data_IF_282746680275
#
_entry.id   IF_282746680275
#
_cell.length_a   1.000
_cell.length_b   1.000
_cell.length_c   1.000
_cell.angle_alpha   90.00
_cell.angle_beta   90.00
_cell.angle_gamma   90.00
#
_symmetry.space_group_name_H-M   'P 1'
#
loop_
_entity.id
_entity.type
_entity.pdbx_description
1 polymer ?
#
# COMPACT_ATOMS: atom_id res chain seq x y z
N UNK A 1 64.55 13.51 -16.01
CA UNK A 1 64.00 13.65 -14.92
C UNK A 1 62.55 13.92 -14.82
N UNK A 2 62.27 13.07 -14.64
CA UNK A 2 60.31 12.84 -14.75
C UNK A 2 59.83 14.17 -14.14
N UNK A 3 58.41 14.18 -15.44
CA UNK A 3 57.55 15.75 -14.98
C UNK A 3 56.37 14.69 -15.41
N UNK A 4 55.92 15.23 -14.08
CA UNK A 4 54.21 13.91 -13.94
C UNK A 4 53.46 15.32 -14.47
N UNK A 5 52.52 14.54 -15.42
CA UNK A 5 51.62 15.00 -16.13
C UNK A 5 50.42 14.37 -15.11
N UNK A 6 49.60 15.32 -14.39
CA UNK A 6 48.60 15.29 -13.59
C UNK A 6 47.46 15.82 -14.55
N UNK A 7 46.65 14.44 -14.92
CA UNK A 7 45.34 14.18 -15.83
C UNK A 7 44.64 14.27 -14.55
N UNK A 8 43.75 15.71 -14.47
CA UNK A 8 42.13 15.62 -13.40
C UNK A 8 41.53 14.94 -14.48
N UNK A 9 40.71 14.19 -14.00
CA UNK A 9 39.60 13.22 -13.97
C UNK A 9 38.67 13.93 -13.49
N UNK A 10 37.87 14.70 -14.21
CA UNK A 10 36.68 15.58 -13.80
C UNK A 10 35.46 14.39 -13.81
N UNK A 11 35.21 14.00 -12.36
CA UNK A 11 34.23 13.01 -12.00
C UNK A 11 32.58 13.69 -12.09
N UNK A 12 32.04 14.22 -13.43
CA UNK A 12 30.99 14.43 -13.12
C UNK A 12 29.74 14.16 -12.58
N UNK A 13 29.70 14.38 -10.67
CA UNK A 13 28.28 14.16 -10.37
C UNK A 13 26.86 14.22 -11.34
N UNK A 14 26.90 13.12 -11.93
CA UNK A 14 25.42 13.08 -12.54
C UNK A 14 24.21 13.25 -11.07
N UNK A 15 23.99 14.52 -10.33
CA UNK A 15 23.18 14.18 -9.66
C UNK A 15 21.59 14.06 -10.74
N UNK A 16 21.18 12.88 -10.15
CA UNK A 16 19.72 12.06 -10.76
C UNK A 16 18.80 13.42 -10.34
N UNK A 17 18.41 14.26 -10.69
CA UNK A 17 17.39 15.28 -10.17
C UNK A 17 16.29 14.24 -10.78
N UNK A 18 15.62 13.24 -9.16
CA UNK A 18 14.32 13.43 -9.28
C UNK A 18 13.49 14.26 -9.71
N UNK A 19 12.63 14.34 -10.81
CA UNK A 19 11.63 15.37 -11.18
C UNK A 19 10.26 15.48 -10.52
N UNK A 20 11.07 15.83 -9.06
CA UNK A 20 9.67 15.99 -8.78
C UNK A 20 8.87 17.25 -9.07
N UNK A 21 7.40 17.18 -9.35
CA UNK A 21 6.58 18.32 -9.63
C UNK A 21 6.18 19.29 -8.28
N UNK A 22 6.89 19.84 -8.29
CA UNK A 22 6.51 21.27 -7.24
C UNK A 22 5.26 21.94 -7.55
N UNK A 23 4.53 22.11 -6.08
CA UNK A 23 3.79 22.57 -6.66
C UNK A 23 3.87 23.99 -5.48
N UNK A 24 4.97 23.84 -4.73
CA UNK A 24 5.49 25.60 -4.22
C UNK A 24 5.93 25.51 -2.66
N UNK A 25 6.20 26.39 -2.28
CA UNK A 25 6.56 26.87 -0.78
C UNK A 25 5.30 27.09 -0.19
N UNK A 26 5.00 26.38 1.19
CA UNK A 26 4.02 26.55 1.62
C UNK A 26 4.12 26.58 3.44
N UNK A 27 3.73 27.43 4.72
CA UNK A 27 3.88 27.62 5.90
C UNK A 27 2.44 26.97 6.89
N UNK A 28 2.50 25.81 7.15
CA UNK A 28 1.72 25.17 7.58
C UNK A 28 1.43 26.21 9.34
N UNK A 29 0.02 25.94 9.53
CA UNK A 29 0.16 26.81 10.58
C UNK A 29 -1.20 25.49 11.27
N UNK A 30 -1.14 25.68 12.77
CA UNK A 30 -2.29 25.05 13.80
C UNK A 30 -3.17 25.82 13.66
N UNK A 31 -4.87 25.92 13.58
CA UNK A 31 -5.68 26.74 13.48
C UNK A 31 -6.28 26.22 14.98
N UNK A 32 -7.01 27.13 15.75
CA UNK A 32 -7.22 27.03 17.12
C UNK A 32 -8.65 26.96 16.97
N UNK A 33 -9.05 25.48 16.97
CA UNK A 33 -10.95 24.99 16.88
C UNK A 33 -11.82 26.00 18.23
N UNK A 34 -12.89 26.59 17.25
CA UNK A 34 -14.06 27.08 18.42
C UNK A 34 -15.23 25.81 18.85
N UNK A 35 -14.65 24.79 18.35
CA UNK A 35 -15.43 23.65 18.82
C UNK A 35 -15.14 23.30 19.68
N UNK A 36 -16.66 22.54 20.85
CA UNK A 36 -16.32 21.69 22.39
C UNK A 36 -15.46 20.46 22.20
N UNK A 37 -15.38 19.86 20.69
CA UNK A 37 -14.81 18.73 20.74
C UNK A 37 -13.39 19.06 20.80
N UNK A 38 -12.46 19.97 20.90
CA UNK A 38 -11.34 19.79 20.46
C UNK A 38 -10.31 19.08 19.76
N UNK A 39 -10.82 19.34 18.49
CA UNK A 39 -10.35 19.08 16.76
C UNK A 39 -9.21 19.96 16.67
N UNK A 40 -8.36 19.70 16.28
CA UNK A 40 -6.75 20.15 16.00
C UNK A 40 -6.98 20.52 14.13
N UNK A 41 -7.42 21.68 13.85
CA UNK A 41 -7.13 21.86 12.17
C UNK A 41 -5.64 22.78 11.81
N UNK A 42 -5.44 21.64 10.87
CA UNK A 42 -3.90 22.28 10.51
C UNK A 42 -4.05 22.69 8.79
N UNK A 43 -3.91 24.24 8.71
CA UNK A 43 -3.61 25.08 7.21
C UNK A 43 -2.62 24.50 6.67
N UNK A 44 -2.83 24.25 5.64
CA UNK A 44 -1.48 23.78 4.41
C UNK A 44 -1.31 24.74 3.86
N UNK A 45 -2.31 25.32 3.34
CA UNK A 45 -2.50 26.68 2.64
C UNK A 45 -3.80 26.94 2.18
N UNK A 46 -3.96 28.12 1.19
CA UNK A 46 -5.16 29.00 1.18
C UNK A 46 -6.52 27.77 0.80
N UNK A 47 -5.96 26.99 0.06
CA UNK A 47 -6.98 25.75 -0.64
C UNK A 47 -7.27 24.63 0.19
N UNK A 48 -5.93 24.27 1.14
CA UNK A 48 -6.12 23.13 2.02
C UNK A 48 -5.82 23.24 3.42
N UNK A 49 -7.08 22.97 4.54
CA UNK A 49 -6.61 22.93 5.74
C UNK A 49 -7.69 21.29 6.14
N UNK A 50 -6.80 20.55 7.03
CA UNK A 50 -6.73 19.34 7.43
C UNK A 50 -7.66 19.35 8.75
N UNK A 51 -8.91 18.84 9.24
CA UNK A 51 -8.75 17.97 10.74
C UNK A 51 -8.78 16.89 11.30
N UNK A 52 -7.04 17.19 11.97
CA UNK A 52 -6.63 16.41 12.57
C UNK A 52 -7.20 15.17 13.29
N UNK A 53 -7.09 13.51 13.14
CA UNK A 53 -8.12 12.96 14.09
C UNK A 53 -6.52 11.76 14.29
N UNK A 54 -6.52 11.84 15.63
CA UNK A 54 -5.16 10.92 16.45
C UNK A 54 -5.10 9.44 15.33
N UNK A 55 -3.98 9.35 15.22
CA UNK A 55 -3.80 7.70 14.71
C UNK A 55 -3.97 6.71 15.37
N UNK A 56 -3.97 5.64 15.10
CA UNK A 56 -4.11 4.41 16.20
C UNK A 56 -3.72 3.28 14.93
N UNK A 57 -2.68 3.02 15.25
CA UNK A 57 -2.46 1.91 13.82
C UNK A 57 -0.99 0.83 14.20
N UNK A 58 -0.68 1.00 15.36
CA UNK A 58 0.18 -0.10 15.67
C UNK A 58 -0.57 -0.73 16.88
N UNK A 59 -0.12 -2.43 17.09
CA UNK A 59 -0.19 -2.99 18.30
C UNK A 59 0.68 -1.86 19.73
N UNK A 60 0.05 -2.31 20.55
CA UNK A 60 0.26 -1.65 22.14
C UNK A 60 1.83 -1.44 21.98
N UNK A 61 2.50 -1.99 22.04
CA UNK A 61 4.25 -2.42 22.01
C UNK A 61 4.75 -2.85 20.22
N UNK A 62 5.53 -2.55 19.88
CA UNK A 62 6.28 -2.98 18.42
C UNK A 62 7.42 -2.90 18.77
N UNK A 63 8.06 -3.97 17.94
CA UNK A 63 9.75 -4.17 17.83
C UNK A 63 9.80 -4.01 16.72
N UNK A 64 11.13 -2.82 16.49
CA UNK A 64 11.52 -2.31 15.07
C UNK A 64 12.77 -2.84 15.76
N UNK A 65 13.27 -3.52 14.53
CA UNK A 65 14.26 -4.23 14.43
C UNK A 65 15.37 -2.95 12.94
N UNK A 66 16.57 -2.40 13.55
CA UNK A 66 17.53 -2.10 12.11
C UNK A 66 18.64 -3.02 12.17
N UNK A 67 19.76 -3.39 11.32
CA UNK A 67 21.36 -3.24 11.51
C UNK A 67 22.43 -1.94 11.31
N UNK A 68 23.07 -2.21 12.16
CA UNK A 68 24.49 -1.44 11.95
C UNK A 68 25.70 -2.58 11.88
N UNK A 69 25.74 -2.61 10.37
CA UNK A 69 26.84 -3.41 9.82
C UNK A 69 26.06 -4.79 9.37
N UNK A 70 26.33 -5.30 10.21
CA UNK A 70 25.55 -7.01 10.07
C UNK A 70 24.86 -7.05 11.69
N UNK A 71 24.83 -7.03 12.71
CA UNK A 71 24.50 -6.69 13.65
C UNK A 71 23.30 -5.98 13.68
N UNK A 72 21.87 -7.08 14.15
CA UNK A 72 20.71 -6.34 14.18
C UNK A 72 20.28 -5.95 15.99
N UNK A 73 20.01 -4.77 15.49
CA UNK A 73 19.72 -3.70 16.53
C UNK A 73 18.07 -3.90 16.76
N UNK A 74 17.47 -4.26 17.89
CA UNK A 74 16.36 -4.22 18.55
C UNK A 74 16.05 -3.29 19.34
N UNK A 75 15.10 -2.31 18.81
CA UNK A 75 14.17 -1.00 19.74
C UNK A 75 12.82 -1.64 19.84
N UNK A 76 12.53 -1.76 20.99
CA UNK A 76 11.11 -1.90 21.84
C UNK A 76 10.57 -0.51 21.39
N UNK A 77 9.46 -0.23 20.65
CA UNK A 77 8.66 1.07 20.72
C UNK A 77 7.39 0.69 21.11
N UNK A 78 6.74 1.85 21.81
CA UNK A 78 5.53 1.94 22.22
C UNK A 78 4.70 2.63 21.08
N UNK A 79 3.30 1.96 20.57
CA UNK A 79 2.39 2.52 20.12
C UNK A 79 1.76 3.96 20.48
N UNK A 80 2.05 4.60 21.44
CA UNK A 80 1.77 5.57 22.44
C UNK A 80 2.78 6.64 21.87
N UNK A 81 4.13 6.36 21.60
CA UNK A 81 5.12 7.23 21.36
C UNK A 81 5.17 7.23 20.57
N UNK A 82 5.23 6.52 19.21
CA UNK A 82 5.09 6.37 17.59
C UNK A 82 3.91 7.17 17.18
N UNK A 83 2.84 6.91 17.36
CA UNK A 83 1.44 7.26 17.27
C UNK A 83 1.16 9.05 17.71
N UNK A 84 2.13 9.46 18.79
CA UNK A 84 2.42 10.51 19.32
C UNK A 84 1.53 11.56 18.69
N UNK A 85 2.49 12.03 17.22
CA UNK A 85 2.51 13.04 16.66
C UNK A 85 1.62 12.83 14.97
N UNK A 86 1.42 11.53 15.10
CA UNK A 86 0.34 11.10 13.75
C UNK A 86 -0.95 11.06 13.84
N UNK A 87 -1.19 11.91 12.51
CA UNK A 87 -3.08 12.08 12.23
C UNK A 87 -3.38 11.78 10.93
N UNK A 88 -4.65 11.82 10.76
CA UNK A 88 -5.08 11.84 9.63
C UNK A 88 -6.49 12.15 9.49
N UNK A 89 -6.85 12.84 8.40
CA UNK A 89 -7.85 13.41 7.84
C UNK A 89 -8.68 12.76 6.53
N UNK A 90 -9.75 11.41 7.36
CA UNK A 90 -10.38 11.00 6.14
C UNK A 90 -11.32 11.83 4.80
N UNK A 91 -11.64 13.18 5.16
CA UNK A 91 -11.69 13.72 4.12
C UNK A 91 -10.77 13.97 2.62
N UNK A 92 -9.78 14.70 3.09
CA UNK A 92 -8.62 14.89 2.33
C UNK A 92 -8.28 13.51 2.18
N UNK A 93 -8.37 11.92 2.49
CA UNK A 93 -7.24 11.28 2.40
C UNK A 93 -5.52 11.42 3.15
N UNK A 94 -5.45 12.47 4.18
CA UNK A 94 -4.42 12.96 4.69
C UNK A 94 -3.97 11.90 5.91
N UNK A 95 -2.39 11.82 5.81
CA UNK A 95 -2.46 11.14 7.20
C UNK A 95 -0.42 11.66 7.36
N UNK A 96 -0.67 12.55 8.01
CA UNK A 96 0.89 13.15 8.72
C UNK A 96 1.27 13.57 10.19
N UNK A 97 2.21 13.59 9.95
CA UNK A 97 3.55 13.71 11.29
C UNK A 97 3.32 15.11 11.24
N UNK A 98 2.95 15.94 12.37
CA UNK A 98 2.57 17.23 12.99
C UNK A 98 3.49 17.46 14.44
N UNK A 99 4.33 18.24 14.31
CA UNK A 99 4.86 18.80 15.48
C UNK A 99 4.75 19.88 15.63
N UNK A 100 4.71 20.57 16.89
CA UNK A 100 4.63 22.37 16.88
C UNK A 100 5.35 22.64 18.05
N UNK A 101 5.93 22.26 18.63
CA UNK A 101 6.97 22.89 19.96
C UNK A 101 8.11 23.85 19.39
N UNK A 102 7.82 23.87 17.88
CA UNK A 102 9.45 24.96 17.50
C UNK A 102 9.02 24.92 16.18
N UNK A 103 7.67 25.37 16.12
CA UNK A 103 7.16 26.12 14.93
C UNK A 103 6.35 24.72 14.15
N UNK A 104 5.43 24.97 13.50
CA UNK A 104 4.89 23.97 12.95
C UNK A 104 5.97 22.88 11.50
N UNK A 105 5.77 22.10 11.77
CA UNK A 105 6.22 20.96 10.86
C UNK A 105 5.01 19.88 10.91
N UNK A 106 5.40 19.75 9.22
CA UNK A 106 4.29 18.79 8.53
C UNK A 106 5.39 17.87 7.75
N UNK A 107 5.19 16.64 8.22
CA UNK A 107 5.43 15.32 6.98
C UNK A 107 4.52 14.56 6.29
N UNK A 108 4.37 13.94 5.43
CA UNK A 108 3.05 13.08 5.07
C UNK A 108 2.38 12.98 3.74
N UNK A 109 1.40 12.73 3.87
CA UNK A 109 0.44 12.51 2.60
C UNK A 109 -0.29 13.28 3.19
N UNK A 110 -1.04 14.22 2.01
CA UNK A 110 -1.92 15.63 1.90
C UNK A 110 -3.25 14.72 0.56
N UNK A 111 -2.89 13.38 0.64
CA UNK A 111 -4.01 12.99 -0.49
C UNK A 111 -3.65 11.92 -1.85
N UNK A 112 -4.23 11.88 -2.69
CA UNK A 112 -3.71 10.83 -3.73
C UNK A 112 -2.59 11.07 -4.08
N UNK A 113 -1.80 12.49 -4.76
CA UNK A 113 -0.44 11.97 -5.18
C UNK A 113 0.24 13.19 -4.43
N UNK A 114 -0.58 13.87 -3.86
CA UNK A 114 -0.04 15.41 -2.75
C UNK A 114 0.56 14.84 -1.75
N UNK A 115 1.63 15.56 -1.88
CA UNK A 115 2.77 15.25 -0.45
C UNK A 115 3.42 16.32 0.36
N UNK A 116 4.03 16.49 1.33
CA UNK A 116 4.44 17.70 2.15
C UNK A 116 5.65 16.75 2.89
N UNK A 117 6.77 17.88 3.10
CA UNK A 117 7.82 17.87 3.73
C UNK A 117 8.13 19.26 4.26
N UNK A 118 9.30 19.42 5.13
CA UNK A 118 9.69 20.21 6.03
C UNK A 118 10.75 20.66 4.94
N UNK A 119 11.33 21.96 4.90
CA UNK A 119 12.51 22.75 3.94
C UNK A 119 13.40 23.23 5.26
N UNK A 120 14.30 22.24 6.38
CA UNK A 120 14.76 22.80 7.58
C UNK A 120 16.13 23.43 6.74
N UNK A 121 16.65 23.44 5.55
CA UNK A 121 17.91 24.23 5.52
C UNK A 121 17.70 25.99 4.47
N UNK A 122 16.11 26.16 4.86
CA UNK A 122 15.44 27.43 4.21
C UNK A 122 15.19 28.12 5.43
N UNK A 123 15.33 29.34 5.23
CA UNK A 123 15.38 30.31 6.34
C UNK A 123 13.46 30.64 6.65
N UNK A 124 13.25 30.85 7.81
CA UNK A 124 11.69 30.62 8.17
C UNK A 124 11.38 31.99 8.04
N UNK A 125 9.90 32.18 8.29
CA UNK A 125 9.75 33.59 7.88
C UNK A 125 9.66 34.71 9.31
N UNK A 126 9.69 35.74 8.85
CA UNK A 126 9.70 36.61 10.48
C UNK A 126 9.25 36.84 11.31
N UNK A 127 7.75 35.81 11.43
CA UNK A 127 6.74 35.48 11.84
C UNK A 127 6.90 34.12 12.88
N UNK A 128 8.13 33.41 12.50
CA UNK A 128 8.78 32.46 13.04
C UNK A 128 8.65 30.63 12.08
N UNK A 129 8.11 31.17 11.00
CA UNK A 129 7.29 29.94 10.55
C UNK A 129 8.33 28.84 9.58
N UNK A 130 7.92 27.59 9.53
CA UNK A 130 9.03 26.57 8.99
C UNK A 130 8.29 26.42 7.66
N UNK A 131 9.28 26.36 6.52
CA UNK A 131 9.09 26.22 5.31
C UNK A 131 8.80 25.22 4.64
N UNK A 132 7.58 24.28 4.34
CA UNK A 132 7.41 23.47 3.38
C UNK A 132 7.33 23.38 2.17
N UNK A 133 7.76 22.19 1.52
CA UNK A 133 7.54 21.93 0.04
C UNK A 133 6.27 21.18 0.03
N UNK A 134 5.45 21.08 -1.14
CA UNK A 134 4.70 20.63 -1.50
C UNK A 134 4.78 19.68 -3.14
N UNK A 135 5.01 18.77 -3.26
CA UNK A 135 5.31 17.79 -4.05
C UNK A 135 4.44 16.70 -4.81
N UNK A 136 4.28 16.51 -5.54
CA UNK A 136 3.14 15.52 -6.51
C UNK A 136 4.34 14.16 -6.58
N UNK A 137 3.99 13.05 -6.05
CA UNK A 137 4.56 11.93 -6.59
C UNK A 137 4.14 10.87 -8.09
N UNK A 138 4.55 10.58 -9.07
CA UNK A 138 4.59 10.85 -10.58
C UNK A 138 4.97 9.37 -10.32
N UNK A 139 3.95 7.91 -10.73
CA UNK A 139 4.13 6.34 -10.53
C UNK A 139 5.23 6.56 -12.16
N UNK A 140 5.04 7.23 -12.72
CA UNK A 140 5.35 6.85 -14.16
C UNK A 140 7.03 6.56 -14.71
N UNK A 141 7.94 7.01 -13.66
CA UNK A 141 9.01 7.31 -13.93
C UNK A 141 9.48 5.93 -14.21
N UNK A 142 9.72 5.18 -13.80
CA UNK A 142 10.72 4.10 -13.92
C UNK A 142 10.00 2.48 -14.28
N UNK A 143 8.53 2.05 -14.76
CA UNK A 143 8.28 0.95 -15.42
C UNK A 143 7.96 -0.14 -14.20
N UNK A 144 8.46 -0.12 -12.81
CA UNK A 144 8.43 -0.38 -11.68
C UNK A 144 7.14 -0.61 -11.74
N UNK A 145 6.77 -2.86 -11.38
CA UNK A 145 5.90 -3.47 -10.97
C UNK A 145 5.20 -2.57 -9.90
N UNK A 146 4.14 -2.42 -9.86
CA UNK A 146 3.26 -1.70 -8.53
C UNK A 146 3.39 -2.80 -7.45
N UNK A 147 4.06 -2.72 -7.08
CA UNK A 147 4.41 -3.28 -6.23
C UNK A 147 4.18 -2.69 -4.95
N UNK A 148 2.64 -3.26 -4.86
CA UNK A 148 1.34 -2.54 -3.90
C UNK A 148 1.66 -3.64 -2.49
N UNK A 149 2.84 -4.50 -2.45
CA UNK A 149 2.74 -5.07 -1.11
C UNK A 149 4.38 -5.42 -0.97
N UNK A 150 4.70 -5.50 0.07
CA UNK A 150 5.70 -6.85 0.92
C UNK A 150 5.44 -7.71 2.01
N UNK A 151 6.04 -8.76 2.16
CA UNK A 151 6.33 -9.40 3.40
C UNK A 151 7.41 -10.42 3.67
N UNK A 152 7.66 -10.07 4.42
CA UNK A 152 8.54 -11.25 4.98
C UNK A 152 8.32 -12.98 4.69
N UNK A 153 9.43 -13.82 3.91
CA UNK A 153 8.77 -14.92 4.13
C UNK A 153 8.68 -16.55 4.98
N UNK A 154 7.56 -17.02 4.98
CA UNK A 154 7.99 -17.96 5.74
C UNK A 154 7.58 -17.56 7.76
N UNK A 155 7.29 -16.08 7.83
CA UNK A 155 7.39 -15.76 9.06
C UNK A 155 6.53 -15.45 10.06
N UNK A 156 4.72 -16.19 9.53
CA UNK A 156 4.18 -15.59 10.24
C UNK A 156 3.61 -16.56 11.86
N UNK A 157 4.77 -17.54 12.29
CA UNK A 157 5.27 -17.62 13.63
C UNK A 157 6.27 -16.94 14.71
N UNK A 158 7.24 -16.29 13.74
CA UNK A 158 8.82 -15.53 14.15
C UNK A 158 7.99 -13.91 14.66
N UNK A 159 8.99 -13.09 15.43
CA UNK A 159 9.21 -11.98 15.47
C UNK A 159 8.75 -10.65 13.87
N UNK A 160 9.12 -11.59 13.07
CA UNK A 160 9.11 -11.32 11.64
C UNK A 160 7.75 -11.07 11.29
N UNK A 161 6.55 -11.52 11.77
CA UNK A 161 5.16 -12.06 11.29
C UNK A 161 4.72 -10.63 11.15
N UNK A 162 5.42 -9.67 9.60
CA UNK A 162 4.81 -8.67 9.27
C UNK A 162 4.87 -8.50 8.02
N UNK A 163 3.79 -7.97 6.92
CA UNK A 163 3.13 -7.76 5.79
C UNK A 163 2.74 -6.11 5.49
N UNK A 164 3.11 -5.29 4.45
CA UNK A 164 2.22 -4.28 4.14
C UNK A 164 1.54 -4.32 2.68
N UNK A 165 1.03 -3.91 2.52
CA UNK A 165 0.14 -3.56 1.13
C UNK A 165 -0.85 -2.40 1.37
N UNK A 166 -0.45 -1.57 -0.10
CA UNK A 166 -1.36 -0.70 0.06
C UNK A 166 -2.40 -0.83 -1.29
N UNK A 167 -4.02 0.08 -0.69
CA UNK A 167 -5.12 -0.26 -1.25
C UNK A 167 -5.30 1.24 -1.60
N UNK A 168 -5.75 1.55 -2.83
CA UNK A 168 -5.95 2.92 -3.13
C UNK A 168 -7.55 3.02 -2.52
N UNK A 169 -8.01 4.10 -1.77
CA UNK A 169 -9.25 4.10 -0.98
C UNK A 169 -10.41 3.77 -2.35
N UNK A 170 -11.28 2.98 -1.84
CA UNK A 170 -12.68 2.57 -2.72
C UNK A 170 -12.17 1.83 -4.10
N UNK A 171 -11.13 1.46 -4.44
CA UNK A 171 -10.33 0.45 -5.07
C UNK A 171 -10.68 -0.95 -4.72
N UNK A 172 -10.70 -1.53 -3.64
CA UNK A 172 -10.82 -2.57 -2.70
C UNK A 172 -9.53 -3.79 -3.55
N UNK A 173 -8.66 -3.05 -4.46
CA UNK A 173 -7.38 -3.99 -5.14
C UNK A 173 -6.42 -4.30 -3.77
N UNK A 174 -6.50 -3.37 -2.94
CA UNK A 174 -5.30 -3.89 -1.60
C UNK A 174 -5.79 -5.64 -1.43
N UNK A 175 -7.11 -6.02 -1.50
CA UNK A 175 -7.68 -6.76 -0.92
C UNK A 175 -7.01 -8.40 -1.68
N UNK A 176 -6.67 -8.14 -3.13
CA UNK A 176 -6.21 -9.03 -3.36
C UNK A 176 -4.37 -9.08 -3.38
N UNK A 177 -3.55 -8.07 -3.27
CA UNK A 177 -2.29 -7.66 -2.86
C UNK A 177 -2.26 -8.23 -1.35
N UNK A 178 -2.99 -8.41 -0.45
CA UNK A 178 -2.78 -8.34 0.95
C UNK A 178 -2.88 -10.00 0.96
N UNK A 179 -3.72 -10.70 -0.05
CA UNK A 179 -3.61 -11.79 0.35
C UNK A 179 -2.52 -12.72 -0.48
N UNK A 180 -1.85 -12.07 -1.32
CA UNK A 180 -0.29 -12.35 -1.45
C UNK A 180 0.48 -12.22 -0.72
N UNK A 181 0.42 -10.80 -0.32
CA UNK A 181 1.53 -10.48 0.93
C UNK A 181 1.12 -11.72 2.12
N UNK A 182 -0.09 -11.84 2.45
CA UNK A 182 -0.17 -12.95 3.64
C UNK A 182 0.29 -13.97 3.19
N UNK A 183 0.21 -14.69 1.78
CA UNK A 183 0.72 -16.17 1.38
C UNK A 183 2.25 -15.95 1.63
N UNK A 184 2.80 -14.75 1.40
CA UNK A 184 4.19 -14.81 1.54
C UNK A 184 4.66 -15.34 3.09
N UNK A 185 4.29 -14.40 4.11
CA UNK A 185 4.06 -15.05 5.74
C UNK A 185 3.84 -16.50 5.94
N UNK A 186 3.25 -17.05 5.49
CA UNK A 186 2.61 -18.32 5.31
C UNK A 186 3.61 -19.36 4.53
N UNK A 187 4.57 -18.97 4.09
CA UNK A 187 5.46 -19.40 3.53
C UNK A 187 5.72 -19.98 2.03
N UNK A 188 4.44 -19.04 1.16
CA UNK A 188 4.09 -19.58 -0.27
C UNK A 188 5.35 -18.59 -0.99
N UNK A 189 6.47 -18.80 -1.75
CA UNK A 189 6.90 -18.05 -2.79
C UNK A 189 6.04 -17.93 -3.89
N UNK A 190 6.64 -17.00 -4.66
CA UNK A 190 5.96 -16.84 -6.07
C UNK A 190 6.46 -18.12 -6.89
N UNK A 191 5.39 -18.32 -7.66
CA UNK A 191 5.02 -19.56 -8.63
C UNK A 191 6.60 -19.39 -9.36
N UNK A 192 7.44 -20.39 -9.54
CA UNK A 192 8.62 -20.59 -10.76
C UNK A 192 9.51 -20.37 -9.96
N UNK A 193 9.51 -19.44 -8.59
CA UNK A 193 10.78 -19.33 -8.11
C UNK A 193 11.30 -20.90 -7.37
N UNK A 194 12.90 -20.42 -6.41
CA UNK A 194 13.08 -22.00 -5.74
C UNK A 194 13.24 -21.40 -3.95
N UNK A 195 13.46 -22.90 -3.53
CA UNK A 195 13.37 -22.47 -2.46
C UNK A 195 14.10 -21.39 -1.38
N UNK A 196 13.73 -20.92 -0.09
CA UNK A 196 14.77 -19.98 0.38
C UNK A 196 15.43 -20.53 1.55
N UNK A 197 16.50 -20.34 1.60
CA UNK A 197 17.61 -21.03 2.66
C UNK A 197 17.12 -20.83 4.26
N UNK A 198 16.53 -19.55 4.77
CA UNK A 198 16.55 -19.05 5.37
C UNK A 198 15.34 -19.75 6.27
N UNK A 199 13.88 -20.04 5.63
CA UNK A 199 13.13 -20.78 6.51
C UNK A 199 13.54 -22.17 6.13
N UNK A 200 13.67 -22.73 7.46
CA UNK A 200 14.11 -24.05 7.48
C UNK A 200 12.90 -24.73 6.94
N UNK A 201 13.70 -25.66 5.92
CA UNK A 201 12.50 -26.94 5.24
C UNK A 201 11.73 -26.43 4.15
N UNK A 202 11.95 -25.53 3.80
CA UNK A 202 11.12 -24.66 2.50
C UNK A 202 11.75 -25.42 1.29
N UNK A 203 10.63 -25.55 0.67
CA UNK A 203 10.13 -26.69 -0.56
C UNK A 203 10.30 -25.65 -1.79
N UNK A 204 9.85 -24.38 -1.29
CA UNK A 204 9.78 -23.29 -2.84
C UNK A 204 8.53 -24.07 -4.39
N UNK A 205 8.83 -23.12 -5.33
CA UNK A 205 7.73 -23.52 -5.94
C UNK A 205 8.15 -23.50 -7.83
N UNK A 206 9.46 -24.47 -7.60
CA UNK A 206 9.89 -24.41 -9.24
C UNK A 206 8.88 -25.16 -10.19
N UNK A 207 8.32 -25.88 -9.36
CA UNK A 207 7.26 -27.00 -9.92
C UNK A 207 5.56 -26.36 -10.34
N UNK A 208 5.71 -24.75 -10.12
CA UNK A 208 4.63 -24.29 -10.36
C UNK A 208 5.01 -23.33 -11.61
N UNK A 209 4.56 -23.10 -12.71
CA UNK A 209 5.03 -22.40 -13.63
C UNK A 209 4.25 -21.34 -13.63
N UNK A 210 5.41 -20.02 -13.50
CA UNK A 210 5.08 -18.84 -13.06
C UNK A 210 3.52 -18.03 -14.08
N UNK A 211 3.74 -18.55 -15.37
CA UNK A 211 2.44 -18.69 -16.67
C UNK A 211 1.31 -18.76 -16.17
N UNK A 212 1.60 -19.73 -15.59
CA UNK A 212 -0.36 -20.48 -14.86
C UNK A 212 -1.09 -19.35 -14.30
N UNK A 213 -0.94 -18.42 -14.02
CA UNK A 213 -1.57 -16.87 -13.69
C UNK A 213 -2.37 -17.18 -11.92
N UNK A 214 -1.67 -18.40 -11.41
CA UNK A 214 -2.18 -18.18 -9.62
C UNK A 214 -1.71 -16.98 -8.93
N UNK A 215 -2.33 -16.55 -7.86
CA UNK A 215 -2.13 -15.37 -7.12
C UNK A 215 -0.73 -14.84 -6.67
N UNK A 216 0.16 -15.80 -6.89
CA UNK A 216 1.31 -16.00 -6.44
C UNK A 216 2.33 -15.59 -7.17
N UNK A 217 1.53 -15.31 -8.67
CA UNK A 217 2.09 -14.88 -10.06
C UNK A 217 1.67 -13.32 -9.96
N UNK A 218 2.11 -12.08 -11.14
CA UNK A 218 1.36 -11.02 -11.35
C UNK A 218 0.39 -11.28 -12.55
N UNK A 219 0.19 -12.37 -12.88
CA UNK A 219 -0.08 -12.84 -14.54
C UNK A 219 -2.16 -12.53 -14.35
N UNK A 220 -2.38 -11.52 -14.73
CA UNK A 220 -3.94 -11.66 -14.19
C UNK A 220 -4.51 -12.12 -15.82
N UNK A 221 -4.87 -13.11 -15.83
CA UNK A 221 -5.07 -14.03 -17.41
C UNK A 221 -6.43 -14.58 -17.18
N UNK A 222 -6.89 -15.46 -15.82
CA UNK A 222 -8.43 -15.77 -15.71
C UNK A 222 -8.42 -15.83 -14.35
N UNK A 223 -9.67 -17.17 -13.90
CA UNK A 223 -10.09 -17.12 -12.69
C UNK A 223 -9.04 -17.55 -11.92
N UNK A 224 -7.44 -18.28 -11.97
CA UNK A 224 -7.07 -18.65 -11.31
C UNK A 224 -6.07 -17.67 -10.34
N UNK A 225 -6.21 -16.42 -11.20
CA UNK A 225 -5.62 -15.18 -10.05
C UNK A 225 -5.77 -15.26 -8.71
N UNK A 226 -7.32 -16.14 -8.18
CA UNK A 226 -7.84 -15.71 -7.65
C UNK A 226 -7.84 -17.03 -6.19
N UNK A 227 -7.02 -17.99 -6.57
CA UNK A 227 -6.56 -18.92 -6.15
C UNK A 227 -5.04 -19.19 -5.78
N UNK A 228 -4.62 -20.19 -4.96
CA UNK A 228 -3.03 -20.67 -4.81
C UNK A 228 -3.36 -20.97 -5.37
N UNK A 229 -2.00 -22.00 -5.92
CA UNK A 229 -1.31 -22.69 -6.42
C UNK A 229 -1.26 -23.67 -5.86
N UNK A 230 -1.25 -25.10 -6.60
CA UNK A 230 -0.74 -26.46 -5.82
C UNK A 230 0.68 -26.58 -4.98
N UNK A 231 1.77 -25.52 -5.26
CA UNK A 231 3.09 -25.26 -4.79
C UNK A 231 2.49 -23.90 -3.82
N UNK A 232 2.32 -23.15 -3.63
CA UNK A 232 1.70 -22.50 -2.27
C UNK A 232 0.95 -23.28 -1.10
N UNK A 233 -0.12 -23.82 -2.09
CA UNK A 233 -1.13 -24.65 -0.93
C UNK A 233 -0.23 -26.04 -0.36
N UNK A 234 0.70 -26.58 -0.73
CA UNK A 234 1.64 -27.77 -0.27
C UNK A 234 2.58 -27.13 0.78
N UNK A 235 3.36 -25.70 0.55
CA UNK A 235 4.36 -25.07 1.11
C UNK A 235 3.51 -25.06 2.42
N UNK A 236 2.31 -24.35 2.36
CA UNK A 236 1.77 -23.73 3.47
C UNK A 236 1.55 -25.07 4.52
N UNK A 237 0.94 -26.35 3.99
CA UNK A 237 0.70 -27.43 4.81
C UNK A 237 2.39 -28.28 5.07
N UNK A 238 3.02 -27.86 4.55
CA UNK A 238 4.70 -27.98 4.69
C UNK A 238 5.15 -27.55 5.94
N UNK A 239 4.71 -25.91 6.46
CA UNK A 239 5.11 -25.11 6.68
C UNK A 239 4.18 -25.41 8.28
N UNK A 240 2.96 -25.24 8.22
CA UNK A 240 1.67 -24.99 8.93
C UNK A 240 2.26 -26.68 10.00
N UNK A 241 2.69 -27.88 9.83
CA UNK A 241 2.83 -29.00 10.05
C UNK A 241 4.13 -28.57 11.02
N UNK A 242 4.89 -27.75 10.96
CA UNK A 242 6.25 -28.11 12.29
C UNK A 242 6.51 -27.09 13.27
N UNK A 243 6.71 -27.89 14.07
CA UNK A 243 6.94 -27.36 15.56
C UNK A 243 7.33 -25.91 15.56
N UNK A 244 8.04 -25.17 14.62
CA UNK A 244 7.97 -23.88 14.63
C UNK A 244 6.78 -22.98 14.36
N UNK A 245 6.28 -23.72 13.51
CA UNK A 245 4.89 -22.85 13.52
C UNK A 245 3.29 -22.94 14.14
N UNK A 246 3.73 -23.57 15.09
CA UNK A 246 2.78 -23.98 16.39
C UNK A 246 1.62 -22.80 16.59
N UNK A 247 1.80 -21.76 16.42
CA UNK A 247 1.28 -20.57 16.39
C UNK A 247 0.22 -20.50 15.56
N UNK A 248 -0.01 -20.97 14.48
CA UNK A 248 -0.82 -21.18 13.86
C UNK A 248 -1.94 -22.20 13.80
N UNK A 249 -1.58 -23.21 15.26
CA UNK A 249 -2.53 -23.90 15.75
C UNK A 249 -3.33 -23.50 16.85
N UNK A 250 -3.02 -22.62 17.56
CA UNK A 250 -3.26 -22.45 18.70
C UNK A 250 -4.00 -20.98 18.28
N UNK A 251 -5.51 -20.74 18.82
CA UNK A 251 -5.92 -19.47 18.70
C UNK A 251 -6.05 -19.05 20.35
N UNK A 252 -5.75 -18.24 20.79
CA UNK A 252 -5.93 -17.43 21.77
C UNK A 252 -6.50 -15.83 21.46
N UNK A 253 -6.98 -15.67 20.44
CA UNK A 253 -8.01 -14.40 20.23
C UNK A 253 -9.66 -14.85 20.43
N UNK A 254 -9.80 -14.06 21.24
CA UNK A 254 -11.79 -14.28 21.85
C UNK A 254 -12.37 -12.93 20.68
N UNK A 255 -11.88 -12.44 20.01
CA UNK A 255 -12.10 -11.08 19.23
C UNK A 255 -12.46 -11.66 18.35
N UNK A 256 -13.75 -11.30 17.84
CA UNK A 256 -14.32 -11.46 15.99
C UNK A 256 -14.30 -10.36 15.57
N UNK A 257 -13.55 -10.67 13.87
CA UNK A 257 -13.89 -9.14 13.12
C UNK A 257 -15.00 -9.24 12.41
N UNK A 258 -16.22 -8.61 12.69
CA UNK A 258 -17.66 -7.88 12.22
C UNK A 258 -17.19 -8.01 10.42
N UNK A 259 -18.19 -9.34 10.12
CA UNK A 259 -18.33 -9.09 8.28
C UNK A 259 -19.46 -8.38 7.97
N UNK A 260 -18.81 -7.79 6.92
CA UNK A 260 -20.04 -7.22 6.22
C UNK A 260 -20.56 -7.85 5.22
N UNK A 261 -21.89 -7.68 4.64
CA UNK A 261 -22.52 -8.79 4.06
C UNK A 261 -22.47 -8.06 2.61
N UNK A 262 -22.21 -6.86 2.47
CA UNK A 262 -22.23 -5.82 1.29
C UNK A 262 -20.80 -6.22 0.70
N UNK A 263 -20.79 -6.70 -0.68
CA UNK A 263 -19.47 -6.83 -1.47
C UNK A 263 -18.84 -5.71 -2.05
N UNK A 264 -17.61 -5.45 -2.13
CA UNK A 264 -16.94 -4.20 -3.08
C UNK A 264 -17.40 -3.83 -4.49
N UNK A 265 -17.90 -4.67 -5.03
CA UNK A 265 -18.61 -4.29 -6.51
C UNK A 265 -19.70 -3.54 -6.29
N UNK A 266 -20.41 -3.46 -5.05
CA UNK A 266 -21.59 -2.42 -5.19
C UNK A 266 -21.42 -1.04 -4.68
N UNK A 267 -19.95 -0.87 -3.90
CA UNK A 267 -19.10 -0.20 -3.21
C UNK A 267 -18.69 0.94 -3.88
N UNK A 268 -18.27 0.37 -5.22
CA UNK A 268 -17.41 1.15 -6.47
C UNK A 268 -18.01 1.65 -7.80
N UNK A 269 -17.75 2.23 -8.37
CA UNK A 269 -18.74 2.24 -10.06
C UNK A 269 -17.42 1.62 -11.06
N UNK A 270 -17.48 1.20 -12.15
CA UNK A 270 -16.49 0.70 -12.62
C UNK A 270 -15.20 2.00 -13.27
N UNK A 271 -16.01 3.01 -13.25
CA UNK A 271 -15.06 4.30 -13.65
C UNK A 271 -14.26 4.36 -12.30
N UNK A 272 -14.63 4.76 -11.15
CA UNK A 272 -13.82 4.88 -9.90
C UNK A 272 -13.06 3.74 -9.91
N UNK A 273 -13.19 2.34 -9.82
CA UNK A 273 -12.48 1.34 -9.66
C UNK A 273 -11.31 1.33 -10.72
N UNK A 274 -11.69 1.80 -12.40
CA UNK A 274 -10.26 2.15 -12.85
C UNK A 274 -9.82 3.40 -12.80
N UNK A 275 -10.53 4.44 -12.25
CA UNK A 275 -9.59 5.83 -11.91
C UNK A 275 -8.50 5.68 -11.06
N UNK A 276 -8.97 4.47 -9.52
CA UNK A 276 -8.47 4.03 -8.28
C UNK A 276 -7.22 3.38 -8.82
N UNK A 277 -7.66 1.92 -9.38
CA UNK A 277 -6.31 1.05 -9.54
C UNK A 277 -5.10 2.18 -10.43
N UNK A 278 -5.99 2.45 -11.75
CA UNK A 278 -4.96 3.23 -12.17
C UNK A 278 -4.33 5.24 -11.91
N UNK A 279 -4.29 5.15 -10.58
CA UNK A 279 -4.53 6.68 -10.12
C UNK A 279 -3.60 7.51 -10.90
N UNK A 280 -2.73 6.65 -11.28
CA UNK A 280 -1.57 7.85 -12.33
C UNK A 280 -1.52 8.22 -13.62
N UNK A 281 -2.88 7.59 -14.17
CA UNK A 281 -3.20 7.53 -15.16
C UNK A 281 -3.88 8.62 -15.68
N UNK A 282 -3.90 9.76 -15.99
CA UNK A 282 -4.97 10.80 -15.75
C UNK A 282 -5.77 10.43 -16.83
N UNK A 283 -7.61 10.79 -16.53
CA UNK A 283 -8.36 10.92 -17.07
C UNK A 283 -9.13 9.28 -17.25
N UNK A 284 -8.56 8.51 -16.47
CA UNK A 284 -8.83 6.89 -16.75
C UNK A 284 -10.27 6.92 -16.79
N UNK A 285 -10.76 5.68 -17.35
CA UNK A 285 -12.42 5.72 -16.94
C UNK A 285 -12.90 4.69 -17.47
N UNK A 286 -14.07 3.54 -17.45
CA UNK A 286 -14.32 2.24 -17.56
C UNK A 286 -15.00 2.54 -19.09
N UNK A 287 -14.42 1.48 -20.08
CA UNK A 287 -15.11 1.77 -20.90
C UNK A 287 -16.39 1.95 -21.50
N UNK A 288 -17.71 2.16 -21.58
CA UNK A 288 -18.92 1.64 -21.19
C UNK A 288 -19.58 0.50 -22.54
N UNK A 289 -18.69 0.64 -23.75
CA UNK A 289 -19.70 0.41 -24.76
C UNK A 289 -18.75 -1.27 -24.23
N UNK A 290 -17.48 -1.55 -23.46
CA UNK A 290 -16.86 -2.89 -23.34
C UNK A 290 -17.79 -3.22 -21.90
N UNK A 291 -18.17 -2.53 -20.89
CA UNK A 291 -19.33 -3.09 -19.87
C UNK A 291 -17.95 -4.18 -19.02
N UNK A 292 -18.90 -4.89 -18.76
CA UNK A 292 -18.19 -6.44 -18.05
C UNK A 292 -18.50 -7.14 -18.73
N UNK A 293 -17.07 -8.23 -19.03
CA UNK A 293 -17.35 -9.00 -19.56
C UNK A 293 -15.97 -9.82 -19.38
N UNK A 294 -16.77 -11.44 -18.81
CA UNK A 294 -16.12 -12.24 -18.12
C UNK A 294 -15.10 -11.94 -16.95
N UNK A 295 -15.93 -11.23 -15.98
CA UNK A 295 -15.72 -10.48 -14.75
C UNK A 295 -14.45 -9.27 -15.00
N UNK A 296 -13.81 -8.82 -16.17
CA UNK A 296 -13.34 -7.73 -16.74
C UNK A 296 -14.14 -6.50 -17.48
N UNK A 297 -13.04 -5.47 -16.67
CA UNK A 297 -13.33 -4.11 -17.28
C UNK A 297 -12.62 -3.94 -18.02
N UNK A 298 -12.72 -3.16 -19.38
CA UNK A 298 -11.46 -2.50 -19.79
C UNK A 298 -11.96 -0.58 -19.11
N UNK A 299 -10.53 -0.43 -18.97
CA UNK A 299 -9.99 1.24 -18.47
C UNK A 299 -9.09 1.85 -19.18
N UNK A 300 -9.77 2.76 -20.10
CA UNK A 300 -8.72 3.83 -20.60
C UNK A 300 -8.89 5.02 -20.42
N UNK A 301 -7.99 5.47 -20.82
CA UNK A 301 -7.36 7.14 -21.11
C UNK A 301 -7.30 7.31 -22.22
N UNK A 302 -6.60 8.63 -22.36
CA UNK A 302 -6.17 9.54 -24.01
C UNK A 302 -5.23 8.30 -24.89
N UNK A 303 -4.58 7.90 -24.66
CA UNK A 303 -3.28 7.06 -25.34
C UNK A 303 -3.18 5.44 -24.69
N UNK A 304 -3.74 5.21 -23.56
CA UNK A 304 -3.67 3.78 -22.84
C UNK A 304 -5.19 3.33 -22.69
N UNK A 305 -4.77 1.73 -22.29
CA UNK A 305 -6.14 1.01 -21.75
C UNK A 305 -5.03 0.15 -21.31
N UNK A 306 -6.29 -0.49 -20.20
CA UNK A 306 -5.87 -1.62 -19.71
C UNK A 306 -7.54 -2.61 -19.53
N UNK A 307 -6.96 -3.92 -19.19
CA UNK A 307 -7.91 -5.22 -18.76
C UNK A 307 -7.70 -5.46 -17.51
N UNK A 308 -8.58 -4.85 -16.68
CA UNK A 308 -8.69 -5.46 -15.06
C UNK A 308 -9.56 -6.50 -14.64
N UNK A 309 -9.49 -7.07 -13.99
CA UNK A 309 -10.61 -7.85 -13.29
C UNK A 309 -11.42 -7.13 -12.16
N UNK A 310 -12.57 -7.15 -12.19
CA UNK A 310 -13.51 -6.51 -11.10
C UNK A 310 -13.65 -6.82 -10.25
N UNK A 311 -13.50 -6.28 -8.78
CA UNK A 311 -13.68 -6.34 -7.70
C UNK A 311 -15.22 -7.37 -7.55
N UNK A 312 -15.34 -8.16 -6.83
CA UNK A 312 -16.17 -9.07 -6.25
C UNK A 312 -17.37 -8.66 -6.00
N UNK A 313 -18.84 -8.74 -6.22
CA UNK A 313 -20.34 -8.02 -6.54
C UNK A 313 -20.52 -7.39 -7.64
N UNK A 314 -19.30 -6.85 -8.83
CA UNK A 314 -19.47 -5.69 -9.48
C UNK A 314 -20.92 -6.80 -10.81
N UNK A 315 -21.69 -6.34 -10.88
CA UNK A 315 -23.15 -6.86 -11.52
C UNK A 315 -22.28 -7.16 -13.20
N UNK A 316 -22.52 -8.51 -13.76
CA UNK A 316 -22.17 -8.74 -15.20
C UNK A 316 -23.47 -9.31 -15.59
N UNK A 317 -24.09 -9.06 -15.19
CA UNK A 317 -26.13 -9.72 -16.16
C UNK A 317 -27.09 -9.39 -14.98
N UNK A 318 -28.08 -10.00 -15.41
CA UNK A 318 -29.56 -9.54 -14.65
C UNK A 318 -29.40 -10.61 -13.96
N UNK A 319 -29.28 -10.28 -12.71
CA UNK A 319 -29.21 -11.18 -10.94
C UNK A 319 -27.85 -11.90 -11.37
N UNK A 320 -27.24 -11.04 -11.79
CA UNK A 320 -25.54 -12.04 -11.57
C UNK A 320 -24.58 -11.38 -11.22
N UNK A 321 -23.26 -11.24 -10.31
CA UNK A 321 -22.24 -10.61 -10.43
C UNK A 321 -21.13 -11.72 -10.28
N UNK A 322 -19.73 -10.84 -10.45
CA UNK A 322 -18.98 -11.44 -10.55
C UNK A 322 -18.58 -12.09 -8.53
N UNK A 323 -17.81 -13.10 -9.01
CA UNK A 323 -17.72 -13.60 -8.14
C UNK A 323 -16.49 -14.45 -8.06
N UNK A 324 -14.78 -14.15 -7.46
CA UNK A 324 -13.59 -15.11 -8.09
C UNK A 324 -13.90 -15.13 -9.31
N UNK A 325 -14.04 -14.44 -10.02
CA UNK A 325 -13.88 -14.13 -11.26
C UNK A 325 -14.89 -15.02 -12.61
N UNK A 326 -15.56 -15.26 -11.71
CA UNK A 326 -16.76 -16.16 -12.54
C UNK A 326 -17.99 -15.24 -12.00
N UNK A 327 -19.01 -15.01 -13.59
CA UNK A 327 -20.63 -14.31 -13.38
C UNK A 327 -21.40 -15.81 -13.08
N UNK A 328 -21.40 -15.07 -11.98
CA UNK A 328 -22.65 -16.19 -11.23
C UNK A 328 -24.11 -15.54 -11.05
N UNK A 329 -24.98 -16.38 -10.96
CA UNK A 329 -26.52 -16.19 -9.78
C UNK A 329 -25.98 -15.29 -8.80
N UNK A 330 -26.51 -14.12 -8.28
CA UNK A 330 -26.51 -13.24 -7.28
C UNK A 330 -26.44 -14.35 -6.13
N UNK A 331 -25.48 -14.54 -5.25
CA UNK A 331 -25.58 -14.90 -3.76
C UNK A 331 -26.66 -14.06 -3.15
N UNK A 332 -27.30 -14.64 -2.43
CA UNK A 332 -28.38 -13.63 -1.38
C UNK A 332 -27.39 -12.70 -0.36
N UNK A 333 -26.70 -11.92 -1.26
CA UNK A 333 -26.09 -11.12 0.14
C UNK A 333 -26.86 -9.92 0.52
N UNK A 334 -26.86 -10.03 2.15
CA UNK A 334 -28.03 -9.51 2.67
C UNK A 334 -27.42 -7.96 2.26
N UNK A 335 -28.69 -7.14 2.20
CA UNK A 335 -28.47 -5.87 2.09
C UNK A 335 -28.98 -4.93 3.20
N UNK A 336 -29.26 -5.73 4.56
CA UNK A 336 -28.79 -5.09 6.15
C UNK A 336 -27.57 -6.10 6.37
N UNK A 337 -26.61 -5.32 7.13
CA UNK A 337 -25.52 -5.05 7.76
C UNK A 337 -26.09 -5.74 9.48
#
# INVERSE_FOLDING_TARGET
MSGLSLKLWTVAFFSFCLAEKEHGIVYPRMLESRAATGERMLKINDDLTLTLQKSKVFADDFLFSTTDGNEPIDYYIKAEDAERDIYHDSTHMASVRVTDDDGVEVEGILGERLRVKPLPAMARTSDGLRPHMLYEVDAHENGRSHDYGYAYLGTACSEWRVGMSEDPPTSYYGAYVFAHELAHNLGCQHDGDGPSDWVKGHIGSTDCPWDDGYLMSYKMQDERQYQFSYCCQREVRNLYNRPEFKCLRERYATKTIKRSSKLPGVMTTLSNYCKRVYMYDEGMHADKTYGVQDCKVKCTAKTTYWRLSVVDGTPCGKKKACILGECVDEIKISTKD
#
